data_IF_874332060009
#
_entry.id   IF_874332060009
#
_cell.length_a   1.000
_cell.length_b   1.000
_cell.length_c   1.000
_cell.angle_alpha   90.00
_cell.angle_beta   90.00
_cell.angle_gamma   90.00
#
_symmetry.space_group_name_H-M   'P 1'
#
loop_
_entity.id
_entity.type
_entity.pdbx_description
1 polymer ?
#
# COMPACT_ATOMS: atom_id res chain seq x y z
N UNK A 1 0.24 -7.70 16.67
CA UNK A 1 0.27 -8.68 15.40
C UNK A 1 -0.45 -9.94 16.03
N UNK A 2 -1.19 -10.74 15.80
CA UNK A 2 -1.46 -12.14 16.22
C UNK A 2 -0.77 -13.31 15.06
N UNK A 3 -1.58 -12.75 13.94
CA UNK A 3 -1.20 -13.69 12.89
C UNK A 3 -1.48 -13.83 11.15
N UNK A 4 -0.77 -14.58 10.50
CA UNK A 4 -1.83 -14.18 8.88
C UNK A 4 -2.97 -15.02 8.60
N UNK A 5 -3.66 -14.79 7.79
CA UNK A 5 -4.67 -15.83 7.46
C UNK A 5 -4.75 -15.57 6.05
N UNK A 6 -4.85 -16.71 5.53
CA UNK A 6 -4.64 -16.63 3.86
C UNK A 6 -5.93 -17.07 3.44
N UNK A 7 -6.52 -16.68 2.80
CA UNK A 7 -7.65 -16.82 1.90
C UNK A 7 -7.45 -16.51 0.43
N UNK A 8 -7.73 -17.49 0.02
CA UNK A 8 -7.96 -17.97 -1.90
C UNK A 8 -8.83 -16.87 -2.24
N UNK A 9 -8.84 -16.40 -3.67
CA UNK A 9 -9.44 -14.97 -3.93
C UNK A 9 -11.16 -15.83 -4.41
N UNK A 10 -11.01 -16.68 -5.32
CA UNK A 10 -12.37 -17.04 -5.42
C UNK A 10 -13.03 -17.36 -4.09
N UNK A 11 -12.53 -18.10 -3.14
CA UNK A 11 -13.59 -18.23 -1.91
C UNK A 11 -13.84 -16.95 -1.15
N UNK A 12 -12.91 -15.67 -1.45
CA UNK A 12 -13.38 -14.60 -0.86
C UNK A 12 -14.38 -13.73 -1.66
N UNK A 13 -14.30 -13.68 -2.77
CA UNK A 13 -15.34 -12.88 -3.77
C UNK A 13 -16.73 -13.71 -3.65
N UNK A 14 -16.74 -15.17 -3.89
CA UNK A 14 -18.08 -15.82 -3.56
C UNK A 14 -18.33 -15.64 -2.36
N UNK A 15 -17.98 -15.50 -1.08
CA UNK A 15 -18.48 -14.97 0.13
C UNK A 15 -18.88 -13.41 0.10
N UNK A 16 -18.16 -12.50 -0.22
CA UNK A 16 -18.69 -11.15 -0.45
C UNK A 16 -19.95 -10.99 -1.43
N UNK A 17 -19.94 -11.64 -2.28
CA UNK A 17 -21.10 -11.53 -3.48
C UNK A 17 -22.47 -12.50 -2.91
N UNK A 18 -22.18 -13.44 -2.17
CA UNK A 18 -23.38 -14.02 -1.30
C UNK A 18 -23.69 -13.15 0.17
N UNK A 19 -23.38 -11.88 -0.01
CA UNK A 19 -22.82 -11.23 1.58
C UNK A 19 -23.35 -11.96 2.74
N UNK A 20 -22.36 -12.93 2.94
CA UNK A 20 -21.90 -13.78 4.09
C UNK A 20 -21.55 -12.81 5.31
N UNK A 21 -22.91 -12.31 5.89
CA UNK A 21 -22.20 -11.72 7.15
C UNK A 21 -21.12 -11.98 8.05
N UNK A 22 -21.52 -13.54 8.50
CA UNK A 22 -20.54 -14.12 9.57
C UNK A 22 -19.30 -13.86 8.71
N UNK A 23 -19.11 -14.60 7.68
CA UNK A 23 -17.99 -14.56 7.37
C UNK A 23 -17.17 -12.78 7.43
N UNK A 24 -18.02 -12.16 7.14
CA UNK A 24 -17.25 -10.46 6.84
C UNK A 24 -16.72 -9.96 8.18
N UNK A 25 -17.95 -10.38 9.21
CA UNK A 25 -17.16 -9.75 10.47
C UNK A 25 -16.61 -10.71 11.52
N UNK A 26 -16.45 -12.13 10.70
CA UNK A 26 -15.29 -13.03 11.63
C UNK A 26 -13.60 -12.16 11.03
N UNK A 27 -13.96 -11.88 9.38
CA UNK A 27 -12.82 -11.21 9.08
C UNK A 27 -12.31 -9.79 9.82
N UNK A 28 -13.05 -8.57 9.60
CA UNK A 28 -13.25 -7.37 10.86
C UNK A 28 -12.63 -7.67 12.35
N UNK A 29 -13.34 -8.61 12.54
CA UNK A 29 -13.27 -9.07 13.68
C UNK A 29 -11.59 -9.34 14.17
N UNK A 30 -10.86 -10.40 13.05
CA UNK A 30 -9.53 -11.05 13.10
C UNK A 30 -8.43 -10.04 13.05
N UNK A 31 -8.69 -9.10 12.04
CA UNK A 31 -8.26 -7.84 11.58
C UNK A 31 -8.07 -7.00 12.87
N UNK A 32 -9.41 -6.40 13.68
CA UNK A 32 -9.42 -5.97 15.37
C UNK A 32 -8.38 -6.07 15.92
N UNK A 33 -8.61 -7.95 16.04
CA UNK A 33 -7.18 -8.48 17.14
C UNK A 33 -5.72 -8.47 16.29
N UNK A 34 -5.68 -7.94 15.17
CA UNK A 34 -4.26 -7.94 14.97
C UNK A 34 -3.81 -8.89 13.99
N UNK A 35 -4.88 -9.41 13.70
CA UNK A 35 -4.62 -10.50 12.11
C UNK A 35 -4.76 -9.59 10.60
N UNK A 36 -3.51 -9.87 10.25
CA UNK A 36 -3.44 -9.97 8.44
C UNK A 36 -4.19 -10.60 7.66
N UNK A 37 -5.08 -10.47 6.84
CA UNK A 37 -5.80 -11.30 6.45
C UNK A 37 -5.04 -10.90 4.66
N UNK A 38 -4.40 -12.42 3.81
CA UNK A 38 -3.95 -12.48 2.81
C UNK A 38 -4.74 -12.84 1.70
N UNK A 39 -5.14 -12.35 0.74
CA UNK A 39 -6.21 -12.65 -0.53
C UNK A 39 -4.97 -12.99 -1.26
N UNK A 40 -5.22 -14.38 -1.28
CA UNK A 40 -3.96 -14.70 -2.60
C UNK A 40 -4.88 -14.91 -4.02
N UNK A 41 -3.56 -15.42 -4.74
CA UNK A 41 -4.22 -15.57 -6.29
C UNK A 41 -5.62 -14.21 -6.72
N UNK A 42 -4.55 -12.89 -6.34
CA UNK A 42 -5.57 -11.71 -7.06
C UNK A 42 -4.59 -11.04 -8.27
N UNK A 43 -3.30 -10.59 -8.01
CA UNK A 43 -3.11 -10.16 -9.16
C UNK A 43 -1.83 -11.11 -10.16
N UNK A 44 -1.98 -11.28 -11.52
CA UNK A 44 -1.26 -11.84 -12.01
C UNK A 44 -0.04 -11.22 -12.46
N UNK A 45 1.30 -12.08 -13.29
CA UNK A 45 2.45 -11.50 -13.52
C UNK A 45 1.94 -10.73 -14.92
N UNK A 46 1.64 -10.39 -15.19
CA UNK A 46 0.88 -9.54 -16.14
C UNK A 46 0.75 -8.40 -15.83
N UNK A 47 -0.50 -8.12 -14.80
CA UNK A 47 -0.89 -7.43 -14.24
C UNK A 47 0.06 -6.01 -13.60
N UNK A 48 1.39 -7.40 -12.44
CA UNK A 48 2.17 -6.69 -11.73
C UNK A 48 3.39 -6.03 -12.52
N UNK A 49 3.62 -6.80 -13.76
CA UNK A 49 4.60 -6.35 -14.73
C UNK A 49 4.09 -4.51 -15.53
N UNK A 50 2.52 -4.70 -15.57
CA UNK A 50 1.70 -3.64 -16.07
C UNK A 50 2.08 -2.36 -15.22
N UNK A 51 1.64 -3.03 -13.97
CA UNK A 51 1.99 -1.78 -12.64
C UNK A 51 3.61 -1.34 -12.36
N UNK A 52 4.05 -1.94 -11.93
CA UNK A 52 5.91 -1.84 -12.26
C UNK A 52 6.31 -0.64 -13.68
N UNK A 53 6.09 -1.51 -14.81
CA UNK A 53 6.25 -0.82 -15.91
C UNK A 53 5.86 0.86 -16.19
N UNK A 54 4.63 0.91 -16.05
CA UNK A 54 4.01 2.05 -15.74
C UNK A 54 4.52 3.16 -14.75
N UNK A 55 4.92 2.41 -13.50
CA UNK A 55 5.72 3.47 -12.73
C UNK A 55 7.25 3.91 -13.41
N UNK A 56 7.75 2.95 -13.75
CA UNK A 56 9.32 3.33 -14.24
C UNK A 56 9.12 4.13 -15.73
N UNK A 57 7.88 3.98 -15.95
CA UNK A 57 8.06 5.06 -16.98
C UNK A 57 7.67 6.22 -16.62
N UNK A 58 6.54 6.68 -15.74
CA UNK A 58 6.49 7.59 -15.08
C UNK A 58 7.98 8.27 -14.64
N UNK A 59 8.39 7.77 -13.76
CA UNK A 59 9.93 8.49 -13.63
C UNK A 59 11.28 8.52 -14.55
N UNK A 60 11.18 8.09 -15.90
CA UNK A 60 11.98 8.71 -16.97
C UNK A 60 11.50 9.63 -17.79
N UNK A 61 10.13 10.09 -17.81
CA UNK A 61 9.56 10.95 -18.29
C UNK A 61 9.58 12.02 -17.25
N UNK A 62 9.36 12.52 -15.95
CA UNK A 62 9.26 13.70 -14.94
C UNK A 62 10.37 13.67 -13.78
N UNK A 63 10.51 14.76 -13.65
CA UNK A 63 11.33 15.05 -12.62
C UNK A 63 10.81 14.75 -11.34
N UNK A 64 11.59 14.07 -10.25
CA UNK A 64 11.24 13.78 -8.93
C UNK A 64 10.54 15.08 -7.87
N UNK A 65 9.58 15.05 -7.84
CA UNK A 65 8.63 16.38 -6.83
C UNK A 65 7.34 15.70 -7.00
N UNK A 66 7.23 16.36 -4.95
CA UNK A 66 6.32 16.24 -4.18
C UNK A 66 4.92 17.28 -5.10
N UNK A 67 4.21 16.87 -5.31
CA UNK A 67 3.02 17.33 -6.15
C UNK A 67 1.68 17.92 -5.12
N UNK A 68 1.33 18.91 -5.12
CA UNK A 68 -0.04 19.02 -4.28
C UNK A 68 -1.03 18.15 -5.16
N UNK A 69 -1.91 17.79 -4.47
CA UNK A 69 -3.29 17.26 -5.29
C UNK A 69 -4.54 17.89 -4.95
N UNK A 70 -4.48 18.83 -6.12
CA UNK A 70 -5.51 19.91 -6.52
C UNK A 70 -5.99 19.39 -8.22
N UNK A 71 -6.80 20.75 -8.48
CA UNK A 71 -7.44 20.12 -10.16
C UNK A 71 -6.14 20.24 -10.45
N UNK A 72 -6.57 19.16 -11.81
CA UNK A 72 -5.45 18.99 -12.78
C UNK A 72 -4.24 18.46 -11.90
N UNK A 73 -3.92 18.24 -11.04
CA UNK A 73 -3.02 17.04 -10.18
C UNK A 73 -2.74 15.48 -11.49
N UNK A 74 -1.32 16.14 -11.59
CA UNK A 74 -1.08 14.52 -12.77
C UNK A 74 -0.38 13.99 -11.84
N UNK A 75 -0.45 12.45 -12.59
CA UNK A 75 0.35 11.20 -11.59
C UNK A 75 1.85 11.88 -11.73
N UNK A 76 2.42 11.29 -10.60
CA UNK A 76 3.74 11.76 -10.23
C UNK A 76 4.44 10.79 -9.92
N UNK A 77 5.93 11.21 -9.45
CA UNK A 77 6.51 10.16 -8.60
C UNK A 77 7.57 11.05 -7.84
N UNK A 78 8.28 10.71 -6.65
CA UNK A 78 8.91 11.19 -5.62
C UNK A 78 9.73 10.63 -5.05
N UNK A 79 11.21 10.81 -5.25
CA UNK A 79 12.34 10.32 -4.33
C UNK A 79 11.83 10.83 -3.13
N UNK A 80 11.75 9.88 -1.93
CA UNK A 80 11.65 10.21 -0.66
C UNK A 80 12.70 10.05 -0.07
N UNK A 81 13.73 10.50 0.52
CA UNK A 81 15.04 10.52 1.78
C UNK A 81 15.32 11.11 3.04
N UNK A 82 13.63 11.54 3.34
CA UNK A 82 13.42 11.88 4.28
C UNK A 82 13.99 11.26 5.51
N UNK A 83 14.85 11.99 6.69
CA UNK A 83 15.24 11.52 7.92
C UNK A 83 14.58 12.55 8.95
N UNK A 84 12.95 12.63 9.46
CA UNK A 84 12.28 13.41 10.15
C UNK A 84 12.51 12.80 11.61
N UNK A 85 12.99 12.00 11.77
CA UNK A 85 13.36 10.73 13.00
C UNK A 85 13.64 11.72 14.54
N UNK A 86 14.59 13.22 14.17
CA UNK A 86 15.33 13.98 14.67
C UNK A 86 13.92 14.47 15.39
N UNK A 87 12.77 14.89 14.40
CA UNK A 87 11.75 16.43 14.80
C UNK A 87 10.37 15.34 15.31
N UNK A 88 10.53 13.71 15.59
CA UNK A 88 9.47 13.31 15.89
C UNK A 88 8.66 13.04 14.67
N UNK A 89 9.09 12.95 13.15
CA UNK A 89 9.09 12.15 12.31
C UNK A 89 9.00 11.13 12.35
N UNK A 90 9.14 10.10 11.59
CA UNK A 90 9.73 9.15 10.61
C UNK A 90 10.67 9.07 9.57
N UNK A 91 11.40 8.10 9.30
CA UNK A 91 13.06 7.85 8.39
C UNK A 91 12.11 7.39 7.48
N UNK A 92 12.05 7.59 5.86
CA UNK A 92 11.87 6.66 4.57
C UNK A 92 12.95 7.12 3.86
N UNK A 93 13.11 5.67 2.73
CA UNK A 93 14.23 6.38 1.62
C UNK A 93 13.06 5.02 1.20
N UNK A 94 12.84 5.43 -0.24
CA UNK A 94 11.80 4.68 -1.19
C UNK A 94 11.66 6.16 -2.62
N UNK A 95 11.52 5.49 -3.63
CA UNK A 95 10.84 6.07 -5.03
C UNK A 95 9.21 5.58 -4.19
N UNK A 96 8.50 6.86 -4.62
CA UNK A 96 7.07 6.39 -4.56
C UNK A 96 6.14 6.83 -5.69
N UNK A 97 5.12 6.28 -6.32
CA UNK A 97 4.57 6.78 -7.24
C UNK A 97 3.28 6.70 -6.79
N UNK A 98 2.36 7.81 -7.64
CA UNK A 98 1.32 8.12 -7.05
C UNK A 98 0.49 8.36 -8.50
N UNK A 99 -0.76 7.26 -9.08
CA UNK A 99 -1.78 7.53 -9.49
C UNK A 99 -2.99 7.94 -9.04
N UNK A 100 -3.83 8.35 -10.24
CA UNK A 100 -4.94 9.49 -9.61
C UNK A 100 -6.07 8.46 -11.14
N UNK A 101 -7.27 8.47 -10.66
CA UNK A 101 -8.47 7.82 -11.50
C UNK A 101 -8.56 8.53 -12.57
N UNK A 102 -8.26 10.03 -12.83
CA UNK A 102 -9.06 11.24 -13.50
C UNK A 102 -7.87 11.45 -14.78
N UNK A 103 -6.39 10.58 -14.27
CA UNK A 103 -5.30 10.92 -15.52
C UNK A 103 -5.74 9.59 -16.52
N UNK A 104 -5.14 10.38 -17.03
CA UNK A 104 -4.87 8.83 -18.67
C UNK A 104 -4.06 7.84 -17.96
N UNK A 105 -4.70 6.58 -18.00
CA UNK A 105 -4.55 5.40 -17.56
C UNK A 105 -4.41 4.34 -18.77
N UNK A 106 -3.42 4.01 -19.82
CA UNK A 106 -3.00 3.43 -20.85
C UNK A 106 -3.13 2.59 -20.62
N UNK A 107 -2.77 1.68 -19.51
CA UNK A 107 -3.23 0.36 -19.16
C UNK A 107 -4.06 -0.19 -18.29
N UNK A 108 -5.07 0.46 -18.01
CA UNK A 108 -6.50 0.41 -17.43
C UNK A 108 -6.21 -0.38 -15.85
N UNK A 109 -5.27 0.44 -15.68
CA UNK A 109 -4.96 -0.21 -14.20
C UNK A 109 -6.07 -0.14 -13.30
N UNK A 110 -6.70 1.15 -12.99
CA UNK A 110 -7.49 1.32 -12.46
C UNK A 110 -8.89 0.33 -12.17
N UNK A 111 -9.52 -0.13 -13.88
CA UNK A 111 -10.38 -0.59 -13.85
C UNK A 111 -10.26 -2.34 -12.81
N UNK A 112 -8.88 -2.39 -13.72
CA UNK A 112 -8.33 -3.85 -13.27
C UNK A 112 -8.24 -3.70 -11.83
N UNK A 113 -8.04 -2.80 -10.91
CA UNK A 113 -7.52 -2.30 -9.30
C UNK A 113 -8.98 -2.87 -8.85
N UNK A 114 -9.86 -2.41 -9.61
CA UNK A 114 -10.99 -1.80 -8.80
C UNK A 114 -11.77 -3.07 -8.79
N UNK A 115 -11.41 -3.99 -9.49
CA UNK A 115 -12.33 -5.23 -9.71
C UNK A 115 -12.03 -6.10 -8.28
N UNK A 116 -10.90 -5.67 -7.60
CA UNK A 116 -10.60 -6.60 -6.39
C UNK A 116 -10.58 -5.44 -4.96
N UNK A 117 -10.77 -4.18 -5.01
CA UNK A 117 -10.76 -3.21 -3.89
C UNK A 117 -11.81 -2.90 -3.83
N UNK A 118 -12.96 -3.05 -4.89
CA UNK A 118 -14.18 -2.62 -3.99
C UNK A 118 -14.84 -3.67 -3.32
N UNK A 119 -14.50 -4.78 -3.55
CA UNK A 119 -14.81 -6.05 -2.12
C UNK A 119 -14.16 -5.11 -0.96
N UNK A 120 -13.03 -5.20 -0.77
CA UNK A 120 -12.09 -4.50 1.18
C UNK A 120 -12.99 -3.40 0.86
N UNK A 121 -13.43 -2.37 0.04
CA UNK A 121 -14.12 -1.04 0.27
C UNK A 121 -15.69 -1.75 1.53
N UNK A 122 -16.18 -2.66 0.37
CA UNK A 122 -17.27 -2.97 1.62
C UNK A 122 -16.97 -3.79 2.79
N UNK A 123 -16.34 -4.51 2.71
CA UNK A 123 -15.48 -4.88 4.24
C UNK A 123 -15.06 -3.97 4.67
N UNK A 124 -14.91 -2.83 4.48
CA UNK A 124 -14.47 -1.71 5.38
C UNK A 124 -15.91 -0.20 5.35
N UNK A 125 -16.86 -0.68 5.45
CA UNK A 125 -18.27 -0.21 5.54
C UNK A 125 -18.62 0.74 4.50
N UNK A 126 -17.94 0.80 2.93
CA UNK A 126 -18.16 1.85 1.97
C UNK A 126 -18.74 1.17 1.23
N UNK A 127 -19.64 2.28 -0.01
CA UNK A 127 -20.40 1.65 -0.99
C UNK A 127 -19.17 0.48 -1.65
N UNK A 128 -19.32 0.30 -3.00
CA UNK A 128 -18.50 -1.12 -3.96
C UNK A 128 -17.94 0.27 -4.89
N UNK A 129 -17.96 1.21 -5.28
CA UNK A 129 -17.91 1.81 -6.39
C UNK A 129 -17.29 3.19 -5.19
N UNK A 130 -17.61 3.22 -4.10
CA UNK A 130 -16.52 4.95 -3.45
C UNK A 130 -16.00 5.15 -4.41
N UNK A 131 -15.82 6.42 -4.45
CA UNK A 131 -14.78 7.34 -4.76
C UNK A 131 -14.33 7.58 -6.56
N UNK A 132 -14.59 6.04 -6.69
CA UNK A 132 -13.99 6.07 -7.90
C UNK A 132 -14.00 7.20 -9.12
N UNK A 133 -14.91 7.80 -9.13
CA UNK A 133 -14.83 9.07 -9.83
C UNK A 133 -14.55 10.42 -9.38
N UNK A 134 -14.07 10.85 -7.93
CA UNK A 134 -14.08 11.75 -7.44
C UNK A 134 -12.46 12.29 -8.09
N UNK A 135 -12.40 13.42 -7.74
CA UNK A 135 -11.21 14.55 -8.27
C UNK A 135 -10.95 15.18 -7.16
N UNK A 136 -10.19 15.99 -7.14
CA UNK A 136 -9.00 16.55 -6.09
C UNK A 136 -10.70 17.77 -5.43
N UNK A 137 -11.57 18.13 -6.13
CA UNK A 137 -12.83 19.03 -5.54
C UNK A 137 -13.16 18.39 -4.93
N UNK A 138 -13.56 16.88 -4.93
CA UNK A 138 -14.56 16.41 -4.13
C UNK A 138 -13.51 16.27 -2.29
N UNK A 139 -12.59 16.40 -2.29
CA UNK A 139 -12.13 16.38 -1.20
C UNK A 139 -11.89 15.03 -0.65
N UNK A 140 -12.23 14.06 -1.07
CA UNK A 140 -11.71 12.48 -0.64
C UNK A 140 -11.83 11.47 -1.99
N UNK A 141 -10.78 11.07 -2.26
CA UNK A 141 -10.22 10.19 -3.71
C UNK A 141 -9.75 9.03 -3.45
N UNK A 142 -9.63 7.92 -4.61
CA UNK A 142 -8.94 7.37 -4.75
C UNK A 142 -7.76 7.42 -4.87
N UNK A 143 -6.40 6.52 -4.87
CA UNK A 143 -5.32 6.79 -5.01
C UNK A 143 -4.47 5.11 -5.24
N UNK A 144 -3.31 5.00 -6.39
CA UNK A 144 -2.76 3.80 -5.99
C UNK A 144 -1.01 4.82 -5.66
N UNK A 145 -0.76 3.80 -4.88
CA UNK A 145 0.74 4.57 -4.58
C UNK A 145 1.64 3.14 -4.45
N UNK A 146 2.45 3.24 -5.01
CA UNK A 146 3.26 2.26 -6.09
C UNK A 146 4.58 2.73 -5.21
N UNK A 147 5.27 2.04 -4.35
CA UNK A 147 6.49 2.48 -3.41
C UNK A 147 7.59 0.65 -4.30
N UNK A 148 8.55 1.47 -4.36
CA UNK A 148 9.97 0.82 -4.40
C UNK A 148 10.83 1.17 -3.37
N UNK A 149 11.32 0.15 -2.28
CA UNK A 149 12.18 0.33 -1.67
C UNK A 149 13.44 -0.37 -2.09
N UNK A 150 14.05 0.50 -2.13
CA UNK A 150 15.50 0.47 -3.24
C UNK A 150 15.91 -0.42 -2.63
N UNK A 151 16.73 -1.20 -3.31
CA UNK A 151 18.39 -2.10 -3.14
C UNK A 151 18.97 -0.82 -2.33
N UNK A 152 20.11 -1.07 -1.50
CA UNK A 152 20.86 -0.23 -0.42
C UNK A 152 20.25 0.34 0.56
N UNK A 153 18.94 0.03 1.08
CA UNK A 153 18.52 0.16 2.32
C UNK A 153 17.49 0.85 2.18
N UNK A 154 16.57 0.90 1.32
CA UNK A 154 15.43 1.38 0.92
C UNK A 154 14.42 1.06 1.95
N UNK A 155 13.88 2.09 2.95
CA UNK A 155 13.40 1.70 4.17
C UNK A 155 11.74 3.12 4.71
N UNK A 156 10.99 2.23 5.26
CA UNK A 156 9.88 3.36 6.34
C UNK A 156 9.89 2.98 7.84
N UNK A 157 10.85 3.83 8.34
CA UNK A 157 10.19 3.50 10.02
C UNK A 157 9.05 3.70 11.01
N UNK A 158 8.77 2.54 11.93
CA UNK A 158 7.50 1.96 12.21
C UNK A 158 6.79 3.55 12.68
N UNK A 159 5.22 2.94 11.81
CA UNK A 159 4.50 4.03 12.22
C UNK A 159 3.12 3.12 12.18
N UNK A 160 2.13 3.58 12.38
CA UNK A 160 1.07 3.87 12.21
C UNK A 160 -0.08 4.37 11.04
N UNK A 161 -0.99 4.23 10.24
CA UNK A 161 -1.62 4.51 9.32
C UNK A 161 -2.92 5.44 9.56
N UNK A 162 -3.37 6.37 9.13
CA UNK A 162 -4.80 6.85 9.81
C UNK A 162 -5.80 6.51 9.60
N UNK A 163 -6.76 6.27 10.72
CA UNK A 163 -8.05 5.65 10.38
C UNK A 163 -8.98 6.62 9.85
N UNK A 164 -9.30 7.02 8.32
CA UNK A 164 -10.48 7.97 8.58
C UNK A 164 -11.13 7.70 7.10
N UNK A 165 -10.78 7.86 5.99
CA UNK A 165 -12.07 7.46 4.62
C UNK A 165 -11.65 6.08 4.68
N UNK A 166 -10.62 5.36 4.73
CA UNK A 166 -10.58 4.37 4.66
C UNK A 166 -10.18 3.34 5.80
N UNK A 167 -11.17 2.25 6.42
CA UNK A 167 -10.86 1.65 7.47
C UNK A 167 -9.94 0.50 7.91
N UNK A 168 -9.67 -0.33 6.22
CA UNK A 168 -9.01 -1.25 6.41
C UNK A 168 -7.48 -0.61 5.27
N UNK A 169 -6.44 -1.07 5.80
CA UNK A 169 -4.84 -0.79 5.07
C UNK A 169 -5.30 -2.05 4.17
N UNK A 170 -5.48 -1.64 2.48
CA UNK A 170 -5.34 -2.93 1.68
C UNK A 170 -3.73 -2.11 0.44
N UNK A 171 -2.99 -3.41 0.45
CA UNK A 171 -2.28 -3.01 -0.58
C UNK A 171 -1.66 -4.61 -1.25
N UNK A 172 -0.65 -4.71 -2.21
CA UNK A 172 -0.44 -6.22 -2.71
C UNK A 172 0.97 -6.06 -2.47
N UNK A 173 1.51 -6.99 -2.35
CA UNK A 173 3.02 -7.31 -2.99
C UNK A 173 3.08 -7.90 -4.00
N UNK A 174 4.38 -6.70 -4.88
CA UNK A 174 4.70 -7.07 -5.99
C UNK A 174 5.52 -7.83 -6.46
N UNK A 175 6.51 -8.32 -5.43
CA UNK A 175 7.86 -9.02 -5.83
C UNK A 175 7.87 -10.03 -4.27
N UNK A 176 9.47 -10.35 -4.85
CA UNK A 176 9.40 -11.87 -3.57
C UNK A 176 10.40 -11.59 -3.11
N UNK A 177 11.00 -11.81 -1.52
CA UNK A 177 12.18 -12.26 -1.06
C UNK A 177 12.56 -13.24 -1.31
N UNK A 178 13.92 -13.24 -1.24
CA UNK A 178 14.94 -14.73 -2.03
C UNK A 178 15.20 -14.58 -3.44
N UNK A 179 14.10 -13.69 -4.22
CA UNK A 179 14.10 -13.66 -5.73
C UNK A 179 14.39 -12.21 -5.99
N UNK A 180 13.41 -11.38 -5.77
CA UNK A 180 14.34 -10.02 -6.50
C UNK A 180 15.12 -9.41 -5.24
N UNK A 181 14.54 -9.23 -3.65
CA UNK A 181 15.57 -9.12 -2.98
C UNK A 181 16.16 -9.82 -1.86
N UNK A 182 16.98 -9.50 -1.34
CA UNK A 182 17.25 -10.63 -0.21
C UNK A 182 17.68 -10.65 1.27
N UNK A 183 17.11 -9.27 1.40
CA UNK A 183 17.29 -9.21 3.01
C UNK A 183 16.45 -7.99 2.90
N UNK A 184 16.03 -7.53 4.41
CA UNK A 184 14.83 -6.15 5.04
C UNK A 184 13.31 -7.13 4.04
N UNK A 185 12.39 -5.90 4.52
CA UNK A 185 10.99 -5.67 3.89
C UNK A 185 9.98 -5.83 5.09
N UNK A 186 8.97 -6.04 5.10
CA UNK A 186 7.91 -5.92 6.14
C UNK A 186 7.70 -6.44 7.53
N UNK A 187 7.86 -5.92 8.58
CA UNK A 187 7.29 -6.08 9.72
C UNK A 187 6.54 -5.32 10.71
N UNK A 188 5.64 -6.15 11.58
CA UNK A 188 4.65 -5.82 12.53
C UNK A 188 5.37 -5.55 14.00
N UNK A 189 4.61 -5.47 14.49
CA UNK A 189 4.63 -5.20 16.13
C UNK A 189 3.73 -6.02 16.72
N UNK A 190 3.66 -7.23 17.95
CA UNK A 190 2.73 -7.60 18.62
C UNK A 190 2.23 -7.03 19.68
N UNK A 191 1.15 -7.18 20.12
CA UNK A 191 0.40 -6.30 22.22
C UNK A 191 1.56 -6.63 22.74
N UNK A 192 2.96 -6.91 22.46
CA UNK A 192 3.85 -6.61 23.42
C UNK A 192 4.45 -5.64 22.96
N UNK A 193 4.63 -4.81 21.65
CA UNK A 193 5.63 -4.19 21.03
C UNK A 193 7.00 -5.14 20.37
N UNK A 194 7.01 -6.18 20.37
CA UNK A 194 7.56 -7.06 19.69
C UNK A 194 7.82 -7.05 18.20
N UNK A 195 9.11 -6.53 17.50
CA UNK A 195 8.68 -6.93 15.97
C UNK A 195 8.99 -8.22 15.84
N UNK A 196 7.78 -8.72 14.82
CA UNK A 196 7.69 -9.77 14.14
C UNK A 196 8.02 -9.40 12.45
N UNK A 197 9.08 -9.98 11.74
CA UNK A 197 9.52 -10.30 10.58
C UNK A 197 8.48 -10.98 9.97
N UNK A 198 7.37 -10.59 9.28
CA UNK A 198 6.49 -11.35 8.31
C UNK A 198 6.64 -11.38 6.52
N UNK A 199 7.74 -10.51 6.03
CA UNK A 199 8.10 -10.84 5.00
C UNK A 199 7.80 -12.13 3.87
N UNK A 200 8.75 -12.81 4.90
CA UNK A 200 8.86 -14.29 4.02
C UNK A 200 7.38 -15.14 3.65
N UNK A 201 6.86 -14.52 4.55
CA UNK A 201 5.38 -15.55 5.06
C UNK A 201 4.19 -14.79 3.51
N UNK A 202 4.53 -13.34 3.45
CA UNK A 202 3.80 -12.62 2.09
C UNK A 202 4.07 -13.26 0.84
N UNK A 203 2.88 -13.11 0.13
CA UNK A 203 3.15 -14.10 -1.11
C UNK A 203 2.91 -12.89 -2.14
N UNK A 204 3.83 -12.94 -3.54
CA UNK A 204 3.80 -11.48 -4.79
C UNK A 204 2.13 -12.40 -5.11
N UNK A 205 1.59 -11.03 -5.68
CA UNK A 205 0.77 -11.24 -5.78
C UNK A 205 -0.93 -11.06 -4.93
N UNK A 206 -0.52 -11.55 -4.01
CA UNK A 206 -2.02 -11.10 -3.05
C UNK A 206 -1.99 -9.83 -2.64
N UNK A 207 -3.13 -9.24 -2.40
CA UNK A 207 -3.80 -8.55 -1.27
C UNK A 207 -3.12 -8.73 0.34
N UNK A 208 -2.88 -8.09 0.85
CA UNK A 208 -2.72 -7.77 2.51
C UNK A 208 -3.18 -6.37 3.08
N UNK A 209 -4.59 -6.70 3.96
CA UNK A 209 -5.05 -6.45 4.25
C UNK A 209 -4.96 -6.88 6.30
N UNK A 210 -5.45 -5.23 6.54
CA UNK A 210 -4.83 -5.17 7.86
C UNK A 210 -5.79 -3.66 8.97
N UNK A 211 -5.63 -3.98 9.88
CA UNK A 211 -6.19 -2.74 10.58
C UNK A 211 -4.97 -1.08 10.44
N UNK A 212 -5.49 0.02 9.86
CA UNK A 212 -4.82 0.69 9.82
C UNK A 212 -3.75 1.58 11.17
N UNK A 213 -4.47 1.15 12.19
CA UNK A 213 -3.50 1.27 13.75
C UNK A 213 -2.92 0.46 14.18
N UNK A 214 -2.70 -0.62 13.44
CA UNK A 214 -1.16 -1.88 12.95
C UNK A 214 -0.08 -1.33 13.31
N UNK A 215 0.69 -1.55 14.15
CA UNK A 215 2.52 -0.94 13.75
C UNK A 215 2.71 -1.72 13.45
N UNK A 216 3.43 -0.93 11.96
CA UNK A 216 4.13 -1.43 10.74
C UNK A 216 5.43 -0.74 10.54
N UNK A 217 6.46 -1.55 10.01
CA UNK A 217 7.56 -0.73 9.18
C UNK A 217 7.92 -1.84 8.14
N UNK A 218 8.70 -1.02 7.10
CA UNK A 218 9.66 -1.97 6.03
C UNK A 218 11.43 -1.73 7.01
N UNK A 219 11.75 -2.70 6.85
CA UNK A 219 12.81 -2.96 7.51
C UNK A 219 13.95 -2.38 5.95
N UNK A 220 15.34 -1.90 6.41
CA UNK A 220 16.04 -1.66 5.24
C UNK A 220 16.19 -2.89 4.21
N UNK A 221 16.01 -2.61 2.89
CA UNK A 221 16.10 -3.90 1.87
C UNK A 221 17.41 -3.37 1.52
N UNK A 222 18.28 -5.12 1.16
CA UNK A 222 19.24 -5.16 0.78
C UNK A 222 20.86 -3.98 1.47
N UNK A 223 20.41 -3.60 2.62
CA UNK A 223 21.40 -2.88 3.22
C UNK A 223 22.89 -2.71 2.63
N UNK A 224 23.39 -3.53 2.85
CA UNK A 224 25.20 -3.82 2.43
C UNK A 224 25.27 -3.49 1.00
N UNK A 225 24.45 -2.80 0.13
CA UNK A 225 24.21 -3.12 -1.13
C UNK A 225 24.67 -1.70 -1.30
N UNK A 226 25.47 -1.03 -2.61
CA UNK A 226 25.34 0.60 -3.17
C UNK A 226 23.69 1.09 -3.56
N UNK A 227 23.27 2.29 -3.11
CA UNK A 227 22.19 2.67 -3.91
C UNK A 227 22.37 3.19 -4.95
N UNK A 228 21.83 2.20 -6.37
CA UNK A 228 21.99 2.47 -7.37
C UNK A 228 20.25 3.06 -7.82
N UNK A 229 20.28 4.78 -8.28
CA UNK A 229 18.74 4.59 -8.21
C UNK A 229 18.88 4.85 -9.95
N UNK A 230 19.11 4.26 -10.54
CA UNK A 230 19.25 4.09 -12.02
C UNK A 230 18.36 2.94 -12.41
N UNK A 231 18.69 1.67 -10.73
CA UNK A 231 18.00 0.24 -11.19
C UNK A 231 16.54 0.82 -10.59
N UNK A 232 15.35 -0.20 -10.77
CA UNK A 232 14.15 -1.04 -10.33
C UNK A 232 14.10 -2.11 -9.50
N UNK A 233 15.54 -2.52 -9.29
CA UNK A 233 15.62 -3.72 -8.08
C UNK A 233 15.00 -3.54 -6.76
N UNK A 234 14.82 -4.47 -5.70
CA UNK A 234 14.82 -3.77 -4.69
C UNK A 234 12.98 -4.16 -4.12
N UNK A 235 12.73 -4.12 -3.44
CA UNK A 235 11.10 -4.44 -2.41
C UNK A 235 10.13 -3.48 -3.44
N UNK A 236 9.10 -4.04 -3.98
CA UNK A 236 7.89 -3.40 -4.84
C UNK A 236 6.39 -3.45 -3.64
N UNK A 237 5.90 -2.76 -3.96
CA UNK A 237 4.64 -2.71 -3.09
C UNK A 237 3.33 -1.52 -3.48
N UNK A 238 2.56 -2.34 -3.77
CA UNK A 238 1.32 -1.60 -3.93
C UNK A 238 0.09 -0.99 -2.71
N UNK A 239 0.30 0.26 -2.53
CA UNK A 239 -0.98 0.43 -1.71
C UNK A 239 -2.16 1.41 -2.57
N UNK A 240 -3.29 0.48 -1.88
CA UNK A 240 -4.58 1.00 -2.30
C UNK A 240 -5.16 1.93 -1.59
N UNK A 241 -5.20 3.48 -1.48
CA UNK A 241 -5.67 4.42 -0.12
C UNK A 241 -7.02 4.91 -1.06
N UNK A 242 -7.65 5.44 0.37
CA UNK A 242 -8.82 6.60 0.00
C UNK A 242 -8.55 7.55 0.83
N UNK A 243 -8.14 8.97 0.54
CA UNK A 243 -6.93 9.70 0.90
C UNK A 243 -7.74 11.10 0.67
N UNK A 244 -7.46 11.95 1.89
CA UNK A 244 -8.09 13.46 1.70
C UNK A 244 -7.38 13.81 0.18
N UNK A 245 -7.52 14.84 -0.64
CA UNK A 245 -7.19 16.19 -1.54
C UNK A 245 -6.22 17.62 -0.49
N UNK A 246 -5.30 18.09 -0.95
CA UNK A 246 -4.90 19.25 -0.58
C UNK A 246 -6.16 20.43 -0.14
N UNK A 247 -7.06 20.12 -0.61
CA UNK A 247 -8.30 21.25 -0.50
C UNK A 247 -8.84 20.77 0.86
N UNK A 248 -8.43 19.77 1.52
CA UNK A 248 -9.07 19.23 2.62
C UNK A 248 -8.35 19.44 4.03
N UNK A 249 -8.76 20.92 4.80
CA UNK A 249 -8.02 21.50 5.41
C UNK A 249 -6.96 20.43 6.84
N UNK A 250 -8.02 19.62 7.29
CA UNK A 250 -7.39 19.10 8.24
C UNK A 250 -7.66 17.47 7.69
N UNK A 251 -6.39 17.22 6.70
CA UNK A 251 -5.84 15.87 6.67
C UNK A 251 -5.10 15.73 7.55
N UNK A 252 -5.09 14.22 7.68
CA UNK A 252 -4.77 13.42 8.85
C UNK A 252 -3.31 12.70 7.90
N UNK A 253 -2.30 12.25 8.46
CA UNK A 253 -1.30 11.98 8.06
C UNK A 253 -0.90 10.35 8.60
N UNK A 254 -0.04 9.75 8.45
CA UNK A 254 0.82 9.00 9.01
C UNK A 254 1.65 8.96 10.48
N UNK A 255 1.26 8.45 11.25
CA UNK A 255 1.76 8.86 12.86
C UNK A 255 2.92 8.00 13.03
N UNK A 256 4.40 8.55 13.37
CA UNK A 256 5.21 7.59 13.91
C UNK A 256 5.12 7.75 15.31
N UNK A 257 5.94 6.45 14.96
CA UNK A 257 5.91 5.57 16.54
C UNK A 257 7.90 6.30 17.22
N UNK A 258 7.34 6.42 18.76
CA UNK A 258 8.66 6.09 19.35
C UNK A 258 8.26 5.02 20.16
N UNK A 259 9.36 3.72 20.41
CA UNK A 259 9.42 3.00 21.52
C UNK A 259 10.15 3.26 22.00
#
# INVERSE_FOLDING_TARGET
FTEIINIDFALFKAKMEAQDLDFQSNLIYKMFEGSIIQITDVLDDGLINSIINSSLALSKENVSKKTLCVEGCQNYFYLQTEDLSKNGGYKTLDRSYYFFPWNIDQNNLFDKINEYWRYIKVLGGLNFNEYENNTPKDQIINRMHIIQYMRGGGTISPHKDPIVYQKIQLGSVLNELGNDFNSGGFSVFNKKKEKVFIEPELKKGSLVCFMPSLYHTVDPVDPNNDIDLTKSDGRWYLSLTCVGSDHLKDRKKTTPIKF
#
